data_IF_059217967398
#
_entry.id   IF_059217967398
#
_cell.length_a   1.000
_cell.length_b   1.000
_cell.length_c   1.000
_cell.angle_alpha   90.00
_cell.angle_beta   90.00
_cell.angle_gamma   90.00
#
_symmetry.space_group_name_H-M   'P 1'
#
loop_
_entity.id
_entity.type
_entity.pdbx_description
1 polymer ?
#
# COMPACT_ATOMS: atom_id res chain seq x y z
N UNK A 1 53.11 -16.88 58.26
CA UNK A 1 52.38 -15.47 58.54
C UNK A 1 51.75 -14.63 58.57
N UNK A 2 50.72 -14.51 57.73
CA UNK A 2 50.20 -12.28 58.33
C UNK A 2 50.11 -11.43 56.90
N UNK A 3 49.09 -11.27 56.35
CA UNK A 3 48.71 -10.02 55.65
C UNK A 3 49.73 -9.93 54.33
N UNK A 4 48.29 -10.25 53.51
CA UNK A 4 48.26 -9.11 52.39
C UNK A 4 46.65 -9.24 51.68
N UNK A 5 46.00 -8.46 52.59
CA UNK A 5 44.53 -8.19 52.16
C UNK A 5 43.67 -7.49 52.71
N UNK A 6 43.98 -6.01 51.70
CA UNK A 6 43.04 -5.00 51.94
C UNK A 6 43.50 -3.81 51.21
N UNK A 7 43.22 -3.74 49.64
CA UNK A 7 43.35 -3.12 48.75
C UNK A 7 42.28 -3.07 47.71
N UNK A 8 41.27 -4.24 47.65
CA UNK A 8 40.42 -4.36 46.45
C UNK A 8 38.29 -3.61 46.67
N UNK A 9 38.50 -3.50 48.20
CA UNK A 9 36.95 -3.41 48.01
C UNK A 9 36.76 -2.10 48.35
N UNK A 10 37.99 -1.01 48.48
CA UNK A 10 37.09 0.65 48.50
C UNK A 10 36.47 1.05 46.58
N UNK A 11 37.47 0.26 45.72
CA UNK A 11 37.43 1.07 44.60
C UNK A 11 35.96 0.56 43.61
N UNK A 12 35.23 -0.14 44.25
CA UNK A 12 33.46 -0.62 43.70
C UNK A 12 32.55 -0.12 43.88
N UNK A 13 32.60 0.55 45.58
CA UNK A 13 31.65 1.43 46.35
C UNK A 13 31.50 2.38 45.43
N UNK A 14 32.11 3.18 45.31
CA UNK A 14 32.24 4.73 44.59
C UNK A 14 31.76 4.53 43.57
N UNK A 15 32.01 3.99 42.49
CA UNK A 15 31.36 3.72 41.20
C UNK A 15 29.62 3.66 41.42
N UNK A 16 29.39 2.48 42.49
CA UNK A 16 27.69 2.32 42.60
C UNK A 16 26.93 3.87 43.00
N UNK A 17 27.79 5.05 44.01
CA UNK A 17 26.66 6.47 44.38
C UNK A 17 26.54 7.57 43.15
N UNK A 18 27.71 7.38 42.70
CA UNK A 18 27.68 8.33 41.41
C UNK A 18 26.30 7.87 40.58
N UNK A 19 25.88 6.54 40.30
CA UNK A 19 25.00 6.04 39.06
C UNK A 19 23.58 6.73 39.69
N UNK A 20 23.29 5.86 41.22
CA UNK A 20 22.48 6.24 41.31
C UNK A 20 21.66 7.62 41.52
N UNK A 21 22.87 8.85 42.13
CA UNK A 21 22.39 10.37 41.81
C UNK A 21 21.71 10.75 40.60
N UNK A 22 22.05 9.93 39.76
CA UNK A 22 22.03 10.95 38.22
C UNK A 22 20.74 10.02 37.73
N UNK A 23 20.37 9.08 38.16
CA UNK A 23 18.89 8.44 37.91
C UNK A 23 17.79 9.16 38.90
N UNK A 24 18.47 10.05 39.75
CA UNK A 24 17.27 10.46 40.69
C UNK A 24 16.94 11.40 40.13
N UNK A 25 17.93 12.02 39.63
CA UNK A 25 17.81 14.00 39.14
C UNK A 25 17.09 14.35 37.74
N UNK A 26 16.89 12.67 37.23
CA UNK A 26 16.91 12.49 35.88
C UNK A 26 14.96 12.63 35.74
N UNK A 27 14.59 12.05 36.86
CA UNK A 27 13.15 11.96 37.42
C UNK A 27 12.13 12.80 38.40
N UNK A 28 12.87 13.76 38.28
CA UNK A 28 12.62 15.43 39.18
C UNK A 28 12.25 16.02 38.25
N UNK A 29 12.70 15.95 36.78
CA UNK A 29 12.21 17.24 35.42
C UNK A 29 11.19 16.99 34.96
N UNK A 30 10.10 15.89 35.23
CA UNK A 30 9.27 15.94 34.88
C UNK A 30 7.53 15.67 35.58
N UNK A 31 7.60 16.91 35.91
CA UNK A 31 6.20 17.78 36.78
C UNK A 31 6.18 19.04 36.90
N UNK A 32 5.56 19.55 36.02
CA UNK A 32 4.54 20.69 35.96
C UNK A 32 4.68 21.16 34.11
N UNK A 33 3.93 20.25 33.47
CA UNK A 33 2.88 21.15 32.37
C UNK A 33 1.36 21.54 32.31
N UNK A 34 1.48 22.93 32.80
CA UNK A 34 0.34 23.34 33.80
C UNK A 34 -0.69 23.47 31.86
N UNK A 35 -1.97 22.89 31.86
CA UNK A 35 -2.61 23.05 30.31
C UNK A 35 -3.84 24.39 30.94
N UNK A 36 -2.89 25.34 30.16
CA UNK A 36 -3.84 26.70 29.60
C UNK A 36 -4.90 26.32 29.19
N UNK A 37 -6.48 26.05 28.96
CA UNK A 37 -7.40 25.96 27.86
C UNK A 37 -7.65 27.06 27.29
N UNK A 38 -7.65 27.24 25.66
CA UNK A 38 -7.67 28.83 25.29
C UNK A 38 -8.88 28.48 23.97
N UNK A 39 -9.91 28.80 24.68
CA UNK A 39 -10.89 28.37 23.73
C UNK A 39 -10.78 29.53 22.53
N UNK A 40 -10.55 28.31 21.57
CA UNK A 40 -10.86 29.43 20.25
C UNK A 40 -12.06 29.21 19.94
N UNK A 41 -13.00 30.65 20.14
CA UNK A 41 -14.10 30.92 19.16
C UNK A 41 -14.29 31.24 17.72
N UNK A 42 -14.28 29.92 16.93
CA UNK A 42 -13.92 30.79 15.82
C UNK A 42 -15.68 30.75 15.32
N UNK A 43 -15.72 32.48 14.82
CA UNK A 43 -16.83 32.71 14.57
C UNK A 43 -16.94 31.82 12.92
N UNK A 44 -18.25 31.79 12.82
CA UNK A 44 -18.86 30.94 11.22
C UNK A 44 -19.38 32.71 10.50
N UNK A 45 -18.57 32.62 9.39
CA UNK A 45 -18.54 33.49 7.85
C UNK A 45 -19.76 32.30 7.13
N UNK A 46 -20.77 32.70 7.19
CA UNK A 46 -21.59 32.07 5.75
C UNK A 46 -21.49 32.72 4.66
N UNK A 47 -20.83 32.30 3.23
CA UNK A 47 -21.16 32.65 2.36
C UNK A 47 -22.07 31.65 1.43
N UNK A 48 -23.58 31.97 1.20
CA UNK A 48 -24.24 31.08 0.86
C UNK A 48 -24.35 31.29 -1.25
N UNK A 49 -24.07 30.44 -1.81
CA UNK A 49 -24.26 30.39 -3.35
C UNK A 49 -24.56 28.98 -3.35
N UNK A 50 -26.17 28.96 -4.41
CA UNK A 50 -26.60 27.50 -3.81
C UNK A 50 -26.19 26.65 -5.68
N UNK A 51 -26.30 25.31 -5.14
CA UNK A 51 -26.84 24.48 -6.01
C UNK A 51 -27.01 23.30 -5.44
N UNK A 52 -27.84 22.44 -5.77
CA UNK A 52 -28.85 21.40 -4.89
C UNK A 52 -27.67 19.90 -4.42
N UNK A 53 -27.83 19.83 -3.44
CA UNK A 53 -27.11 18.59 -2.78
C UNK A 53 -27.71 17.16 -3.02
N UNK A 54 -27.67 16.16 -3.81
CA UNK A 54 -28.54 14.58 -3.35
C UNK A 54 -27.63 14.55 -1.96
N UNK A 55 -28.16 14.20 -1.26
CA UNK A 55 -27.73 13.79 0.08
C UNK A 55 -26.73 12.17 0.21
N UNK A 56 -26.16 12.45 0.98
CA UNK A 56 -25.65 11.13 1.29
C UNK A 56 -26.38 10.45 2.70
N UNK A 57 -26.93 9.46 2.41
CA UNK A 57 -27.56 8.80 3.59
C UNK A 57 -26.67 7.89 3.21
N UNK A 58 -26.08 7.49 5.03
CA UNK A 58 -25.10 6.91 5.66
C UNK A 58 -25.78 5.14 5.47
N UNK A 59 -25.65 3.89 5.31
CA UNK A 59 -25.72 3.00 5.29
C UNK A 59 -26.12 1.95 6.45
N UNK A 60 -26.33 2.70 7.41
CA UNK A 60 -27.34 2.11 9.05
C UNK A 60 -28.65 2.65 8.85
N UNK A 61 -29.07 3.29 8.10
CA UNK A 61 -30.41 3.74 7.63
C UNK A 61 -31.49 2.67 7.11
N UNK A 62 -30.82 1.53 6.08
CA UNK A 62 -31.52 0.65 5.59
C UNK A 62 -31.58 -0.41 6.55
N UNK A 63 -30.77 -0.83 7.23
CA UNK A 63 -30.91 -2.01 7.87
C UNK A 63 -31.49 -2.27 9.21
N UNK A 64 -32.46 -1.53 9.33
CA UNK A 64 -33.23 -2.01 10.52
C UNK A 64 -35.09 -2.15 10.59
N UNK A 65 -35.17 -1.60 9.26
CA UNK A 65 -36.90 -1.42 8.51
C UNK A 65 -37.28 -2.98 8.07
N UNK A 66 -37.62 -3.34 9.68
CA UNK A 66 -38.15 -4.79 9.72
C UNK A 66 -39.66 -4.55 8.58
N UNK A 67 -39.75 -5.50 7.53
CA UNK A 67 -41.17 -5.88 6.80
C UNK A 67 -41.39 -7.53 6.47
N UNK A 68 -42.48 -8.03 7.37
CA UNK A 68 -42.90 -9.20 7.27
C UNK A 68 -43.04 -9.73 6.30
N UNK A 69 -43.04 -10.51 5.66
CA UNK A 69 -44.12 -11.41 4.76
C UNK A 69 -43.26 -13.26 4.37
N UNK A 70 -44.60 -13.60 4.54
CA UNK A 70 -44.98 -15.07 4.91
C UNK A 70 -43.82 -16.02 3.74
N UNK A 71 -43.62 -17.18 4.47
CA UNK A 71 -43.18 -18.36 3.41
C UNK A 71 -44.44 -19.04 3.34
N UNK A 72 -44.23 -19.55 1.64
CA UNK A 72 -45.33 -20.97 1.60
C UNK A 72 -44.50 -21.65 1.31
N UNK A 73 -45.04 -23.07 2.05
CA UNK A 73 -44.39 -24.16 1.70
C UNK A 73 -44.91 -25.32 0.54
N UNK A 74 -43.84 -25.61 -0.08
CA UNK A 74 -44.45 -26.67 -1.10
C UNK A 74 -43.57 -27.80 -0.94
N UNK A 75 -44.51 -29.03 -0.83
CA UNK A 75 -43.55 -30.36 -0.53
C UNK A 75 -43.22 -31.24 -1.71
N UNK A 76 -42.68 -32.06 -1.78
CA UNK A 76 -42.44 -32.53 -3.11
C UNK A 76 -42.62 -33.57 -3.90
N UNK A 77 -42.82 -34.46 -5.26
CA UNK A 77 -42.67 -35.57 -5.45
C UNK A 77 -42.23 -35.83 -7.35
N UNK A 78 -41.48 -35.63 -7.98
CA UNK A 78 -41.00 -37.04 -8.73
C UNK A 78 -39.81 -37.47 -8.99
N UNK A 79 -39.48 -38.61 -8.32
CA UNK A 79 -38.56 -39.22 -8.55
C UNK A 79 -38.03 -39.17 -10.15
N UNK A 80 -36.77 -38.85 -10.67
CA UNK A 80 -35.91 -38.97 -12.04
C UNK A 80 -34.71 -40.00 -11.76
N UNK A 81 -34.45 -40.84 -12.14
CA UNK A 81 -33.30 -41.89 -12.52
C UNK A 81 -31.79 -41.23 -12.61
N UNK A 82 -31.47 -41.19 -11.86
CA UNK A 82 -30.16 -40.46 -12.38
C UNK A 82 -28.90 -41.82 -12.48
N UNK A 83 -28.69 -40.97 -13.69
CA UNK A 83 -27.23 -41.68 -14.57
C UNK A 83 -26.06 -40.88 -13.58
N UNK A 84 -25.90 -41.93 -13.34
CA UNK A 84 -24.45 -41.71 -12.58
C UNK A 84 -23.04 -41.50 -13.92
N UNK A 85 -22.61 -40.59 -14.33
CA UNK A 85 -21.75 -39.82 -14.95
C UNK A 85 -20.84 -39.77 -14.00
N UNK A 86 -19.67 -40.68 -13.92
CA UNK A 86 -18.05 -40.18 -13.10
C UNK A 86 -17.82 -38.72 -13.01
N UNK A 87 -17.99 -37.56 -12.84
CA UNK A 87 -17.11 -36.68 -12.90
C UNK A 87 -16.41 -36.51 -11.72
N UNK A 88 -15.37 -36.58 -12.87
CA UNK A 88 -13.96 -36.42 -12.41
C UNK A 88 -13.63 -35.13 -11.69
N UNK A 89 -13.23 -35.52 -10.51
CA UNK A 89 -12.77 -33.93 -9.47
C UNK A 89 -11.95 -33.81 -9.88
N UNK A 90 -11.85 -32.33 -10.93
CA UNK A 90 -11.04 -31.48 -11.41
C UNK A 90 -10.77 -30.44 -10.18
N UNK A 91 -10.20 -30.77 -9.68
CA UNK A 91 -9.46 -29.65 -8.25
C UNK A 91 -9.57 -28.44 -9.26
N UNK A 92 -10.53 -27.13 -8.88
CA UNK A 92 -10.71 -26.05 -8.92
C UNK A 92 -8.99 -25.66 -9.22
N UNK A 93 -8.34 -25.78 -10.11
CA UNK A 93 -7.42 -25.15 -10.40
C UNK A 93 -8.18 -23.45 -10.93
N UNK A 94 -7.69 -22.64 -10.74
CA UNK A 94 -8.30 -21.54 -11.47
C UNK A 94 -7.71 -21.36 -13.05
N UNK A 95 -8.97 -21.79 -13.60
CA UNK A 95 -9.33 -21.74 -15.57
C UNK A 95 -7.53 -20.12 -15.63
N UNK A 96 -6.48 -20.87 -16.03
CA UNK A 96 -5.97 -20.45 -16.60
C UNK A 96 -6.22 -19.61 -18.02
N UNK A 97 -5.77 -18.00 -17.26
CA UNK A 97 -6.17 -16.79 -18.31
C UNK A 97 -5.23 -17.04 -19.69
N UNK A 98 -6.49 -17.25 -20.61
CA UNK A 98 -6.54 -17.08 -22.00
C UNK A 98 -5.77 -16.06 -22.92
N UNK A 99 -4.29 -15.77 -22.24
CA UNK A 99 -3.50 -14.61 -22.89
C UNK A 99 -2.94 -14.13 -23.93
N UNK A 100 -3.25 -13.67 -25.22
CA UNK A 100 -2.58 -13.62 -26.29
C UNK A 100 -1.13 -13.55 -26.00
N UNK A 101 -0.24 -14.70 -26.91
CA UNK A 101 1.21 -14.06 -26.53
C UNK A 101 1.44 -12.35 -26.88
N UNK A 102 2.46 -11.76 -25.43
CA UNK A 102 2.78 -10.61 -25.57
C UNK A 102 4.08 -10.82 -26.37
N UNK A 103 4.36 -9.91 -27.27
CA UNK A 103 5.55 -9.65 -27.40
C UNK A 103 6.13 -8.18 -27.45
N UNK A 104 7.31 -8.40 -26.28
CA UNK A 104 8.34 -7.74 -26.01
C UNK A 104 9.19 -7.07 -26.91
N UNK A 105 9.49 -5.59 -26.90
CA UNK A 105 10.88 -4.77 -27.46
C UNK A 105 11.55 -5.31 -26.40
N UNK A 106 12.80 -5.76 -26.77
CA UNK A 106 14.18 -5.88 -26.16
C UNK A 106 14.21 -5.16 -25.07
N UNK A 107 14.57 -5.23 -23.63
CA UNK A 107 14.67 -4.36 -22.40
C UNK A 107 16.32 -3.50 -22.41
N UNK A 108 16.14 -2.60 -22.01
CA UNK A 108 17.79 -1.81 -21.69
C UNK A 108 18.39 -2.40 -20.74
N UNK A 109 19.35 -2.60 -20.81
CA UNK A 109 20.27 -2.85 -19.44
C UNK A 109 19.60 -2.48 -18.09
N UNK A 110 19.49 -0.97 -18.32
CA UNK A 110 19.20 -0.03 -16.97
C UNK A 110 18.04 0.06 -17.04
N UNK A 111 16.76 -1.04 -17.67
CA UNK A 111 15.55 -0.78 -17.25
C UNK A 111 15.46 -1.07 -15.71
N UNK A 112 14.18 0.34 -15.47
CA UNK A 112 13.89 -0.55 -13.85
C UNK A 112 12.60 -0.91 -14.09
N UNK A 113 12.93 -2.46 -12.89
CA UNK A 113 11.81 -3.27 -12.53
C UNK A 113 10.44 -2.39 -11.87
N UNK A 114 9.48 -2.66 -12.78
CA UNK A 114 8.44 -2.16 -11.99
C UNK A 114 7.82 -4.18 -11.45
N UNK A 115 7.88 -4.47 -10.20
CA UNK A 115 7.77 -5.29 -9.48
C UNK A 115 6.17 -5.59 -9.32
N UNK A 116 5.29 -6.85 -9.32
CA UNK A 116 3.99 -6.98 -9.18
C UNK A 116 4.07 -7.73 -8.23
N UNK A 117 2.92 -7.85 -7.10
CA UNK A 117 3.44 -8.68 -6.05
C UNK A 117 1.92 -9.29 -5.41
N UNK A 118 1.90 -9.98 -5.45
CA UNK A 118 0.21 -11.13 -4.67
C UNK A 118 -0.05 -12.29 -5.13
N UNK A 119 -1.34 -12.49 -5.72
CA UNK A 119 -1.92 -13.83 -5.49
C UNK A 119 -2.23 -13.64 -7.08
N UNK A 120 -3.32 -15.12 -7.51
CA UNK A 120 -3.68 -15.10 -8.75
C UNK A 120 -4.40 -13.46 -9.43
N UNK A 121 -4.91 -12.82 -9.12
CA UNK A 121 -4.97 -11.13 -9.06
C UNK A 121 -3.48 -10.70 -9.52
N UNK A 122 -1.95 -10.69 -9.18
CA UNK A 122 -1.36 -9.94 -9.49
C UNK A 122 -0.97 -10.44 -10.55
N UNK A 123 -0.83 -12.16 -10.79
CA UNK A 123 -0.95 -12.68 -11.80
C UNK A 123 -1.21 -12.27 -12.76
N UNK A 124 -2.38 -12.21 -13.27
CA UNK A 124 -3.22 -11.60 -14.49
C UNK A 124 -2.67 -10.26 -14.64
N UNK A 125 -2.83 -9.02 -13.35
CA UNK A 125 -2.53 -7.71 -13.80
C UNK A 125 -1.02 -8.02 -13.97
N UNK A 126 0.08 -8.27 -13.67
CA UNK A 126 1.50 -7.98 -14.11
C UNK A 126 1.34 -8.42 -15.90
N UNK A 127 0.58 -9.67 -16.14
CA UNK A 127 0.56 -9.91 -17.74
C UNK A 127 -0.41 -8.70 -18.40
N UNK A 128 -1.02 -8.15 -17.63
CA UNK A 128 -1.84 -6.83 -17.87
C UNK A 128 -0.53 -5.50 -18.51
N UNK A 129 0.07 -5.32 -17.21
CA UNK A 129 1.12 -4.29 -17.11
C UNK A 129 2.25 -5.16 -18.26
N UNK A 130 2.41 -5.91 -18.36
CA UNK A 130 3.11 -6.52 -19.49
C UNK A 130 3.40 -6.39 -20.64
N UNK A 131 1.94 -6.19 -21.47
CA UNK A 131 1.17 -6.24 -22.60
C UNK A 131 1.04 -4.35 -22.62
N UNK A 132 0.85 -3.24 -21.44
CA UNK A 132 1.06 -1.85 -21.50
C UNK A 132 2.44 -1.04 -21.63
N UNK A 133 3.61 -2.13 -21.16
CA UNK A 133 5.16 -1.52 -21.21
C UNK A 133 5.84 -2.52 -22.53
N UNK A 134 4.83 -3.14 -23.20
CA UNK A 134 5.64 -4.05 -24.02
C UNK A 134 6.63 -3.59 -25.13
N UNK A 135 6.23 -2.53 -25.53
CA UNK A 135 6.90 -1.20 -26.42
C UNK A 135 7.99 -0.58 -25.59
N UNK A 136 8.05 -0.41 -24.03
CA UNK A 136 8.97 0.76 -23.24
C UNK A 136 10.37 -0.57 -23.05
N UNK A 137 11.33 0.03 -23.31
CA UNK A 137 12.35 -0.74 -23.39
C UNK A 137 12.85 -0.43 -21.51
N UNK A 138 13.03 0.84 -21.15
CA UNK A 138 13.47 0.92 -19.75
C UNK A 138 12.26 0.77 -18.90
N UNK A 139 11.39 -0.20 -19.00
CA UNK A 139 10.51 -0.31 -17.58
C UNK A 139 10.43 -2.57 -18.31
N UNK A 140 10.94 -3.21 -16.72
CA UNK A 140 10.88 -4.47 -17.19
C UNK A 140 9.72 -5.10 -15.78
N UNK A 141 8.24 -5.40 -16.51
CA UNK A 141 7.52 -6.42 -15.42
C UNK A 141 8.50 -7.46 -14.58
N UNK A 142 8.11 -7.69 -13.57
CA UNK A 142 8.68 -9.09 -12.60
C UNK A 142 7.17 -9.01 -11.72
N UNK A 143 7.52 -10.33 -11.44
CA UNK A 143 6.34 -11.21 -10.38
C UNK A 143 7.13 -11.68 -9.38
N UNK A 144 6.51 -11.32 -8.38
CA UNK A 144 7.00 -12.12 -7.09
C UNK A 144 5.70 -12.72 -6.30
N UNK A 145 5.02 -13.50 -7.52
CA UNK A 145 3.45 -13.98 -7.17
C UNK A 145 3.15 -15.66 -6.58
N UNK A 146 2.22 -15.72 -5.21
CA UNK A 146 1.68 -17.01 -4.85
C UNK A 146 0.80 -17.39 -5.35
N UNK A 147 0.29 -18.65 -6.53
CA UNK A 147 -0.65 -19.07 -6.47
C UNK A 147 -1.88 -19.68 -5.48
N UNK A 148 -3.02 -19.29 -4.78
CA UNK A 148 -3.67 -19.79 -4.05
C UNK A 148 -3.21 -19.57 -2.92
N UNK A 149 -2.90 -18.49 -2.20
CA UNK A 149 -2.97 -17.74 -1.33
C UNK A 149 -3.03 -16.61 -0.81
N UNK A 150 -2.56 -15.49 0.03
CA UNK A 150 -3.22 -14.16 0.52
C UNK A 150 -2.61 -13.93 1.66
N UNK A 151 -2.96 -13.05 2.39
CA UNK A 151 -2.40 -12.58 3.60
C UNK A 151 -3.14 -13.17 4.80
N UNK A 152 -4.06 -14.02 5.09
CA UNK A 152 -3.95 -15.03 5.69
C UNK A 152 -3.50 -16.20 5.84
N UNK A 153 -2.75 -16.77 5.34
CA UNK A 153 -1.66 -17.81 5.03
C UNK A 153 -0.64 -17.68 6.12
N UNK A 154 -0.55 -18.86 6.25
CA UNK A 154 1.22 -18.69 7.30
C UNK A 154 2.34 -18.40 6.95
N UNK A 155 3.23 -18.45 7.83
CA UNK A 155 4.71 -18.22 7.27
C UNK A 155 5.24 -18.07 5.91
N UNK A 156 4.60 -19.02 5.25
CA UNK A 156 5.12 -19.38 3.57
C UNK A 156 3.46 -18.99 2.87
N UNK A 157 3.63 -17.86 1.99
CA UNK A 157 5.14 -16.95 1.73
C UNK A 157 5.26 -16.12 2.53
N UNK A 158 6.65 -15.45 3.11
CA UNK A 158 6.90 -14.30 4.28
C UNK A 158 6.90 -13.36 3.05
N UNK A 159 5.61 -12.39 3.28
CA UNK A 159 5.55 -12.02 2.13
C UNK A 159 6.56 -10.43 2.38
N UNK A 160 7.06 -9.46 3.51
CA UNK A 160 7.89 -8.69 4.20
C UNK A 160 9.79 -9.28 3.55
N UNK A 161 10.06 -10.50 3.78
CA UNK A 161 11.18 -11.13 3.57
C UNK A 161 11.11 -11.34 1.88
N UNK A 162 10.04 -11.81 1.37
CA UNK A 162 10.89 -12.20 -0.02
C UNK A 162 10.60 -10.97 -0.79
N UNK A 163 9.90 -10.10 -0.36
CA UNK A 163 9.88 -8.58 -1.12
C UNK A 163 11.01 -7.97 -1.11
N UNK A 164 11.28 -7.61 0.43
CA UNK A 164 13.09 -7.39 0.38
C UNK A 164 14.36 -8.12 -0.23
N UNK A 165 13.96 -9.29 -0.14
CA UNK A 165 14.79 -9.71 -0.78
C UNK A 165 14.68 -9.48 -2.30
N UNK A 166 13.75 -9.22 -3.09
CA UNK A 166 13.84 -9.28 -4.45
C UNK A 166 14.30 -6.88 -4.40
N UNK A 167 14.00 -6.34 -3.70
CA UNK A 167 14.13 -4.86 -3.72
C UNK A 167 15.95 -5.13 -3.37
N UNK A 168 16.55 -6.07 -2.81
CA UNK A 168 18.01 -6.01 -2.95
C UNK A 168 18.59 -6.85 -3.83
N UNK A 169 17.91 -7.42 -4.88
CA UNK A 169 18.51 -8.66 -5.88
C UNK A 169 18.58 -7.80 -7.14
N UNK A 170 17.27 -6.36 -7.15
CA UNK A 170 16.65 -5.92 -8.97
C UNK A 170 16.55 -4.45 -8.41
N UNK A 171 17.45 -3.75 -9.80
CA UNK A 171 16.74 -1.83 -9.63
C UNK A 171 15.27 -1.81 -9.84
N UNK A 172 14.58 -1.98 -8.71
CA UNK A 172 13.10 -2.16 -8.21
C UNK A 172 12.79 -0.61 -8.60
N UNK A 173 11.99 0.21 -9.45
CA UNK A 173 11.54 1.86 -9.43
C UNK A 173 10.14 2.15 -8.83
N UNK A 174 9.54 1.33 -8.64
CA UNK A 174 8.10 0.91 -8.60
C UNK A 174 7.35 -0.78 -7.86
N UNK A 175 6.44 -0.30 -6.54
CA UNK A 175 6.17 -1.77 -6.37
C UNK A 175 4.37 -1.66 -6.73
N UNK A 176 4.06 -2.68 -7.07
CA UNK A 176 2.40 -2.93 -7.20
C UNK A 176 1.81 -4.11 -6.62
N UNK A 177 0.71 -3.91 -5.32
CA UNK A 177 0.34 -5.18 -4.78
C UNK A 177 -1.00 -4.91 -5.51
N UNK A 178 -1.47 -6.61 -5.64
CA UNK A 178 -2.52 -7.45 -5.57
C UNK A 178 -2.82 -8.08 -5.34
N UNK A 179 -3.56 -8.46 -4.35
CA UNK A 179 -4.09 -9.58 -3.54
C UNK A 179 -5.43 -9.75 -2.75
N UNK A 180 -5.52 -10.62 -2.23
CA UNK A 180 -6.87 -10.82 -1.45
C UNK A 180 -8.01 -11.19 -1.50
N UNK A 181 -8.33 -11.78 -2.57
CA UNK A 181 -9.15 -12.87 -3.85
C UNK A 181 -9.91 -14.00 -2.23
N UNK A 182 -8.53 -14.45 -1.44
CA UNK A 182 -8.75 -15.82 -1.15
C UNK A 182 -8.24 -15.78 0.66
N UNK A 183 -8.68 -13.91 0.83
CA UNK A 183 -8.54 -13.94 2.62
C UNK A 183 -9.74 -13.50 3.53
N UNK A 184 -10.99 -14.17 2.58
CA UNK A 184 -12.14 -13.63 3.28
C UNK A 184 -12.39 -15.30 4.48
N UNK A 185 -11.98 -15.28 4.85
CA UNK A 185 -11.40 -17.28 5.64
C UNK A 185 -10.94 -16.47 7.13
N UNK A 186 -10.81 -17.46 7.89
CA UNK A 186 -9.88 -17.73 9.51
C UNK A 186 -8.35 -17.14 9.50
N UNK A 187 -7.82 -16.62 10.08
CA UNK A 187 -6.32 -16.64 10.12
C UNK A 187 -5.80 -17.80 11.25
N UNK A 188 -5.16 -18.69 10.96
CA UNK A 188 -4.52 -19.62 11.29
C UNK A 188 -3.28 -19.17 12.27
N UNK A 189 -3.11 -18.86 13.77
CA UNK A 189 -1.76 -18.56 14.02
C UNK A 189 -1.35 -19.97 14.73
N UNK A 190 0.24 -20.21 14.48
CA UNK A 190 0.81 -20.82 15.20
C UNK A 190 1.55 -20.46 16.24
N UNK A 191 1.69 -20.48 17.89
CA UNK A 191 2.15 -19.59 18.07
C UNK A 191 2.95 -20.60 19.04
N UNK A 192 4.26 -20.38 20.40
CA UNK A 192 4.81 -21.12 21.23
C UNK A 192 4.39 -20.33 22.09
N UNK A 193 3.73 -21.26 23.28
CA UNK A 193 3.22 -20.64 24.38
C UNK A 193 4.29 -21.68 25.45
N UNK A 194 3.89 -22.09 27.12
CA UNK A 194 4.22 -22.78 27.60
C UNK A 194 2.43 -23.65 28.21
N UNK A 195 2.12 -25.02 27.72
CA UNK A 195 1.09 -25.52 28.66
C UNK A 195 1.69 -26.45 29.42
N UNK A 196 1.39 -26.10 30.76
CA UNK A 196 1.94 -27.21 31.92
C UNK A 196 3.40 -27.11 32.37
N UNK A 197 4.10 -25.90 31.82
CA UNK A 197 5.28 -25.79 32.29
C UNK A 197 6.13 -26.34 31.19
N UNK A 198 5.48 -26.42 29.94
CA UNK A 198 6.72 -27.56 28.74
C UNK A 198 6.50 -26.38 27.61
N UNK A 199 7.53 -26.05 26.93
CA UNK A 199 7.05 -25.29 25.06
C UNK A 199 6.47 -26.57 24.64
N UNK A 200 5.29 -25.51 24.21
CA UNK A 200 3.90 -26.28 23.84
C UNK A 200 3.71 -25.45 22.18
N UNK A 201 3.11 -26.15 21.20
CA UNK A 201 3.16 -24.99 20.17
C UNK A 201 1.75 -25.24 19.88
N UNK A 202 0.79 -24.00 19.91
CA UNK A 202 -0.73 -23.96 19.94
C UNK A 202 -1.18 -23.62 18.61
N UNK A 203 -2.16 -23.71 18.39
CA UNK A 203 -2.72 -23.09 16.87
C UNK A 203 -3.82 -22.11 17.43
N UNK A 204 -4.61 -21.22 17.22
CA UNK A 204 -5.21 -20.49 17.42
C UNK A 204 -5.94 -19.62 15.99
N UNK A 205 -7.44 -20.31 15.96
CA UNK A 205 -8.21 -19.91 14.81
C UNK A 205 -8.77 -18.67 14.73
N UNK A 206 -8.11 -17.59 14.29
CA UNK A 206 -8.59 -16.14 14.22
C UNK A 206 -10.35 -16.06 13.56
N UNK A 207 -11.34 -16.01 13.73
CA UNK A 207 -12.18 -15.86 13.01
C UNK A 207 -12.29 -14.58 12.26
N UNK A 208 -12.73 -14.79 11.15
CA UNK A 208 -12.73 -13.66 10.05
C UNK A 208 -13.71 -12.57 10.51
N UNK A 209 -13.06 -11.21 10.13
CA UNK A 209 -13.77 -10.14 10.80
C UNK A 209 -13.82 -9.98 12.55
N UNK A 210 -13.06 -11.26 13.04
CA UNK A 210 -13.12 -11.15 14.75
C UNK A 210 -12.01 -9.78 15.27
N UNK A 211 -12.17 -9.27 16.12
CA UNK A 211 -11.14 -8.24 16.85
C UNK A 211 -9.41 -8.79 16.40
N UNK A 212 -9.47 -10.23 16.93
CA UNK A 212 -7.95 -10.81 16.64
C UNK A 212 -7.66 -10.74 15.43
N UNK A 213 -8.17 -11.08 14.80
CA UNK A 213 -7.81 -11.24 13.11
C UNK A 213 -8.22 -10.11 12.49
N UNK A 214 -8.76 -9.08 12.80
CA UNK A 214 -8.66 -7.35 12.37
C UNK A 214 -6.90 -7.28 12.52
N UNK A 215 -6.95 -7.39 14.12
CA UNK A 215 -5.47 -6.63 14.64
C UNK A 215 -4.29 -7.12 13.72
N UNK A 216 -4.33 -8.61 13.28
CA UNK A 216 -3.44 -10.01 12.60
C UNK A 216 -3.46 -9.21 11.16
N UNK A 217 -4.19 -9.17 10.43
CA UNK A 217 -4.73 -8.94 9.37
C UNK A 217 -3.87 -7.39 9.22
N UNK A 218 -4.44 -6.81 9.98
CA UNK A 218 -3.27 -4.77 9.63
C UNK A 218 -2.04 -5.17 9.78
N UNK A 219 -1.81 -6.19 10.98
CA UNK A 219 -0.36 -6.51 11.26
C UNK A 219 0.44 -6.80 9.98
N UNK A 220 0.04 -7.77 9.21
CA UNK A 220 0.01 -8.36 8.12
C UNK A 220 0.44 -7.71 6.89
N UNK A 221 -0.96 -6.57 6.77
CA UNK A 221 -0.60 -5.63 5.49
C UNK A 221 -0.17 -4.55 5.73
N UNK A 222 0.28 -4.13 7.01
CA UNK A 222 1.40 -3.20 7.60
C UNK A 222 2.71 -3.22 7.10
N UNK A 223 3.05 -4.42 7.57
CA UNK A 223 4.24 -5.17 7.24
C UNK A 223 4.81 -5.23 5.98
N UNK A 224 3.91 -5.49 5.48
CA UNK A 224 4.38 -5.71 3.57
C UNK A 224 4.38 -4.05 3.51
N UNK A 225 3.76 -3.36 3.33
CA UNK A 225 3.89 -1.99 2.90
C UNK A 225 5.45 -1.45 3.58
N UNK A 226 5.16 -1.67 4.81
CA UNK A 226 6.61 -1.03 5.21
C UNK A 226 7.66 -2.12 4.70
N UNK A 227 7.84 -3.08 4.11
CA UNK A 227 8.82 -3.70 3.38
C UNK A 227 8.82 -3.10 2.47
N UNK A 228 8.34 -2.42 1.78
CA UNK A 228 8.53 -1.38 0.34
C UNK A 228 8.92 0.17 0.57
N UNK A 229 8.06 0.52 1.56
CA UNK A 229 8.25 2.02 2.00
C UNK A 229 9.24 2.59 2.65
N UNK A 230 9.70 1.40 3.41
CA UNK A 230 11.40 1.56 3.52
C UNK A 230 12.95 1.80 3.25
N UNK A 231 12.43 1.48 2.15
CA UNK A 231 13.04 1.34 1.21
C UNK A 231 12.74 2.53 -0.09
N UNK A 232 12.30 3.45 0.47
CA UNK A 232 11.48 4.76 0.28
C UNK A 232 10.85 4.45 -1.42
N UNK A 233 10.46 3.26 -2.19
CA UNK A 233 9.91 3.12 -3.12
C UNK A 233 8.30 3.61 -2.99
N UNK A 234 7.88 3.91 -4.62
CA UNK A 234 6.60 3.84 -4.48
C UNK A 234 5.42 2.22 -4.31
N UNK A 235 4.53 2.52 -3.79
CA UNK A 235 3.64 1.77 -3.81
C UNK A 235 2.66 2.23 -4.07
N UNK A 236 2.04 1.05 -5.00
CA UNK A 236 0.33 1.20 -5.79
C UNK A 236 -0.22 -0.08 -4.88
N UNK A 237 -1.26 -0.26 -4.55
CA UNK A 237 -2.01 -1.17 -4.05
C UNK A 237 -3.32 -1.38 -4.59
N UNK A 238 -3.81 -2.06 -5.69
CA UNK A 238 -4.92 -2.55 -6.31
C UNK A 238 -6.35 -3.03 -5.59
N UNK A 239 -7.09 -2.73 -5.52
CA UNK A 239 -8.34 -2.75 -4.69
C UNK A 239 -9.01 -4.04 -5.26
N UNK A 240 -10.01 -4.57 -4.54
CA UNK A 240 -10.73 -5.95 -4.98
C UNK A 240 -11.89 -5.36 -5.63
N UNK A 241 -12.32 -6.11 -6.81
CA UNK A 241 -13.56 -5.66 -7.45
C UNK A 241 -14.75 -6.38 -6.79
N UNK A 242 -16.20 -5.84 -7.38
CA UNK A 242 -16.81 -6.72 -6.90
C UNK A 242 -16.91 -8.22 -7.30
N UNK A 243 -17.43 -8.86 -6.35
CA UNK A 243 -17.78 -10.47 -7.05
C UNK A 243 -19.36 -10.88 -6.75
N UNK A 244 -19.39 -11.91 -7.66
CA UNK A 244 -20.40 -11.97 -8.27
C UNK A 244 -21.66 -12.71 -7.08
N UNK A 245 -21.25 -13.23 -5.94
CA UNK A 245 -21.81 -13.85 -4.66
C UNK A 245 -21.87 -12.54 -3.79
N UNK A 246 -23.34 -12.50 -2.91
CA UNK A 246 -23.07 -11.04 -2.16
C UNK A 246 -22.38 -10.99 -1.00
N UNK A 247 -21.80 -11.95 -0.34
CA UNK A 247 -21.36 -12.01 0.92
C UNK A 247 -19.79 -12.23 0.71
N UNK A 248 -19.14 -12.89 -0.47
CA UNK A 248 -17.84 -12.23 -1.23
C UNK A 248 -17.80 -10.75 -1.58
N UNK A 249 -18.54 -10.65 -2.06
CA UNK A 249 -18.17 -9.17 -2.46
C UNK A 249 -18.26 -8.22 -1.46
N UNK A 250 -19.12 -8.45 -0.10
CA UNK A 250 -19.12 -7.87 1.23
C UNK A 250 -18.02 -7.99 1.57
N UNK A 251 -17.75 -8.97 1.94
CA UNK A 251 -16.54 -9.37 2.49
C UNK A 251 -14.78 -8.59 1.66
N UNK A 252 -15.17 -8.79 0.34
CA UNK A 252 -14.34 -7.82 -0.49
C UNK A 252 -14.31 -6.30 -0.41
N UNK A 253 -15.10 -5.61 0.22
CA UNK A 253 -15.45 -4.46 0.21
C UNK A 253 -14.89 -3.73 1.75
N UNK A 254 -14.89 -4.67 2.87
CA UNK A 254 -14.56 -4.82 4.05
C UNK A 254 -12.85 -5.07 4.12
N UNK A 255 -11.86 -5.80 3.10
CA UNK A 255 -10.88 -5.73 2.59
C UNK A 255 -9.89 -4.52 2.30
N UNK A 256 -11.19 -3.88 1.84
CA UNK A 256 -10.87 -3.22 0.88
C UNK A 256 -10.42 -1.80 1.92
N UNK A 257 -11.56 -1.39 2.65
CA UNK A 257 -11.33 -0.74 3.73
C UNK A 257 -9.89 -0.86 4.53
N UNK A 258 -9.56 -2.12 4.80
CA UNK A 258 -8.31 -2.35 5.41
C UNK A 258 -7.34 -1.85 5.24
N UNK A 259 -7.22 -2.55 3.79
CA UNK A 259 -6.39 -2.09 2.65
C UNK A 259 -6.03 -0.95 2.92
N UNK A 260 -6.94 -0.11 2.18
CA UNK A 260 -6.73 1.51 2.30
C UNK A 260 -6.53 2.13 3.62
N UNK A 261 -6.81 1.46 4.77
CA UNK A 261 -6.18 2.20 6.67
C UNK A 261 -4.82 1.82 6.27
N UNK A 262 -3.91 0.78 5.95
CA UNK A 262 -3.02 0.64 5.77
C UNK A 262 -2.22 1.04 5.15
N UNK A 263 -2.60 1.86 3.35
CA UNK A 263 -1.53 1.87 2.66
C UNK A 263 -1.90 3.40 2.18
N UNK A 264 -2.70 3.98 2.88
CA UNK A 264 -2.68 5.62 2.11
C UNK A 264 -1.69 6.05 3.29
N UNK A 265 -2.08 5.91 4.45
CA UNK A 265 -0.87 6.81 5.93
C UNK A 265 0.09 6.58 5.73
N UNK A 266 0.33 5.36 4.95
CA UNK A 266 2.38 4.74 4.66
C UNK A 266 2.58 5.89 3.10
N UNK A 267 1.68 6.82 2.68
CA UNK A 267 2.13 7.42 1.45
C UNK A 267 2.08 6.17 0.07
N UNK A 268 1.84 5.33 0.32
CA UNK A 268 1.32 4.56 -0.92
C UNK A 268 -0.16 4.91 -1.69
N UNK A 269 -0.47 4.69 -2.75
CA UNK A 269 -1.49 4.79 -3.48
C UNK A 269 -2.53 3.42 -3.52
N UNK A 270 -3.41 3.72 -2.89
CA UNK A 270 -4.82 2.40 -3.25
C UNK A 270 -5.92 2.83 -4.53
N UNK A 271 -5.68 2.13 -5.50
CA UNK A 271 -6.53 2.06 -6.58
C UNK A 271 -7.99 1.03 -6.57
N UNK A 272 -8.79 2.33 -6.29
CA UNK A 272 -10.39 1.71 -5.98
C UNK A 272 -10.96 1.26 -7.62
N UNK A 273 -11.11 0.40 -7.54
CA UNK A 273 -11.01 -0.47 -9.42
C UNK A 273 -12.92 -0.86 -9.10
N UNK A 274 -14.11 -0.58 -7.91
CA UNK A 274 -15.14 -1.44 -7.49
C UNK A 274 -16.00 -0.47 -8.18
N UNK A 275 -15.85 0.69 -8.65
CA UNK A 275 -17.16 0.85 -9.54
C UNK A 275 -16.61 0.72 -10.89
N UNK A 276 -15.65 0.87 -11.60
CA UNK A 276 -15.50 0.36 -12.90
C UNK A 276 -15.83 -0.91 -13.55
N UNK A 277 -16.00 -2.32 -12.11
CA UNK A 277 -16.63 -3.29 -12.84
C UNK A 277 -17.80 -3.70 -12.19
N UNK A 278 -18.85 -2.22 -11.86
CA UNK A 278 -20.14 -2.66 -11.35
C UNK A 278 -21.14 -2.30 -12.39
N UNK A 279 -22.48 -2.47 -12.84
CA UNK A 279 -23.51 -1.89 -13.69
C UNK A 279 -23.29 -0.14 -13.14
N UNK A 280 -24.26 0.22 -13.91
CA UNK A 280 -24.92 1.67 -13.99
C UNK A 280 -25.81 1.68 -12.52
N UNK A 281 -26.29 0.28 -12.24
CA UNK A 281 -26.96 0.17 -11.17
C UNK A 281 -26.04 0.09 -9.86
N UNK A 282 -25.02 -0.16 -9.94
CA UNK A 282 -23.78 -0.09 -9.05
C UNK A 282 -23.71 -1.76 -8.49
N UNK A 283 -24.59 -2.94 -8.83
CA UNK A 283 -23.81 -4.33 -8.54
C UNK A 283 -23.01 -4.81 -9.49
N UNK A 284 -22.57 -5.89 -9.19
CA UNK A 284 -22.20 -6.78 -10.06
C UNK A 284 -22.03 -6.71 -11.50
N UNK A 285 -21.26 -6.96 -12.29
CA UNK A 285 -21.46 -7.36 -13.71
C UNK A 285 -20.40 -8.18 -14.60
N UNK A 286 -20.61 -8.91 -14.93
CA UNK A 286 -19.15 -9.85 -15.68
C UNK A 286 -19.17 -9.17 -17.05
N UNK A 287 -19.70 -7.93 -17.72
CA UNK A 287 -19.78 -7.14 -18.47
C UNK A 287 -19.60 -6.32 -18.22
N UNK A 288 -18.78 -5.01 -19.61
CA UNK A 288 -18.49 -3.61 -19.44
C UNK A 288 -17.81 -3.31 -20.89
N UNK A 289 -17.52 -2.15 -20.59
CA UNK A 289 -16.45 -1.18 -21.33
C UNK A 289 -15.22 -1.90 -21.24
N UNK A 290 -14.20 -2.26 -21.65
CA UNK A 290 -13.18 -2.76 -22.19
C UNK A 290 -11.88 -1.07 -22.53
N UNK A 291 -10.90 -1.13 -22.11
CA UNK A 291 -10.68 0.28 -22.48
C UNK A 291 -10.44 0.64 -24.15
N UNK A 292 -10.87 -0.24 -25.32
CA UNK A 292 -11.28 0.62 -26.37
C UNK A 292 -12.98 1.22 -26.23
N UNK A 293 -13.33 0.99 -24.89
CA UNK A 293 -14.90 1.26 -24.98
C UNK A 293 -15.74 0.29 -25.38
N UNK A 294 -15.70 -0.95 -26.06
CA UNK A 294 -16.35 -1.94 -26.31
C UNK A 294 -16.99 -2.70 -25.08
N UNK A 295 -18.37 -3.14 -25.39
CA UNK A 295 -18.34 -3.69 -24.33
C UNK A 295 -17.85 -5.59 -24.51
N UNK A 296 -17.40 -6.06 -23.23
CA UNK A 296 -16.63 -7.21 -23.39
C UNK A 296 -16.77 -7.97 -21.85
N UNK A 297 -17.03 -9.30 -22.24
CA UNK A 297 -16.81 -9.75 -20.81
C UNK A 297 -15.66 -9.28 -20.02
N UNK A 298 -15.63 -9.17 -18.90
CA UNK A 298 -14.31 -8.54 -18.39
C UNK A 298 -14.22 -9.77 -16.89
N UNK A 299 -15.28 -10.25 -16.41
CA UNK A 299 -15.20 -10.91 -14.93
C UNK A 299 -14.76 -12.60 -15.57
N UNK A 300 -14.33 -13.14 -15.00
CA UNK A 300 -14.42 -14.78 -14.96
C UNK A 300 -15.22 -15.54 -15.21
N UNK A 301 -15.48 -16.83 -15.40
CA UNK A 301 -16.88 -17.77 -15.08
C UNK A 301 -16.71 -18.06 -13.61
N UNK A 302 -15.78 -17.85 -12.79
CA UNK A 302 -15.79 -18.11 -11.00
C UNK A 302 -16.63 -16.90 -10.40
N UNK A 303 -16.78 -15.52 -11.10
CA UNK A 303 -17.28 -14.32 -10.50
C UNK A 303 -16.25 -13.39 -9.38
N UNK A 304 -15.04 -13.91 -9.61
CA UNK A 304 -14.02 -13.25 -8.86
C UNK A 304 -13.13 -13.17 -9.55
N UNK A 305 -12.04 -13.30 -10.28
CA UNK A 305 -11.46 -13.38 -11.34
C UNK A 305 -11.72 -12.60 -12.84
N UNK A 306 -10.62 -12.46 -13.55
CA UNK A 306 -10.75 -11.40 -14.83
C UNK A 306 -10.48 -12.19 -15.71
N UNK A 307 -11.15 -11.45 -16.88
CA UNK A 307 -10.42 -12.19 -18.33
C UNK A 307 -9.09 -11.33 -18.60
N UNK A 308 -8.76 -12.29 -19.94
CA UNK A 308 -7.86 -11.15 -20.42
C UNK A 308 -8.27 -9.38 -20.46
N UNK A 309 -9.30 -9.05 -20.86
CA UNK A 309 -9.94 -8.12 -21.35
C UNK A 309 -10.30 -7.14 -20.13
N UNK A 310 -10.09 -7.96 -18.84
CA UNK A 310 -10.66 -7.40 -17.23
C UNK A 310 -9.29 -7.30 -16.59
N UNK A 311 -8.27 -8.18 -16.95
CA UNK A 311 -6.87 -7.50 -16.82
C UNK A 311 -6.05 -6.18 -17.15
N UNK A 312 -6.48 -6.32 -18.38
CA UNK A 312 -6.13 -5.48 -19.42
C UNK A 312 -6.96 -3.76 -18.90
N UNK A 313 -7.94 -3.65 -18.44
CA UNK A 313 -8.87 -2.77 -17.93
C UNK A 313 -8.05 -2.45 -16.38
N UNK A 314 -7.79 -3.85 -15.54
CA UNK A 314 -7.16 -3.16 -14.46
C UNK A 314 -5.87 -2.72 -14.46
N UNK A 315 -4.97 -3.25 -15.38
CA UNK A 315 -3.66 -2.77 -15.89
C UNK A 315 -3.68 -1.05 -16.02
N UNK A 316 -4.90 -0.79 -16.58
CA UNK A 316 -4.43 0.87 -17.50
C UNK A 316 -5.30 1.77 -15.97
N UNK A 317 -5.99 1.21 -15.19
CA UNK A 317 -6.27 1.91 -14.09
C UNK A 317 -4.66 2.27 -13.43
N UNK A 318 -4.19 1.23 -13.32
CA UNK A 318 -2.72 0.79 -12.86
C UNK A 318 -1.95 1.85 -13.07
N UNK A 319 -1.82 1.74 -14.37
CA UNK A 319 -0.76 2.74 -15.49
C UNK A 319 -0.98 4.30 -15.29
N UNK A 320 -2.38 4.42 -14.97
CA UNK A 320 -2.61 5.80 -14.74
C UNK A 320 -1.98 6.67 -13.43
N UNK A 321 -2.17 5.70 -12.58
CA UNK A 321 -1.19 6.21 -11.31
C UNK A 321 0.25 6.08 -11.37
N UNK A 322 1.03 5.01 -11.95
CA UNK A 322 2.20 5.11 -12.62
C UNK A 322 2.79 6.02 -13.02
N UNK A 323 1.62 6.70 -14.21
CA UNK A 323 1.85 7.95 -15.15
C UNK A 323 1.97 9.13 -13.91
N UNK A 324 1.31 9.15 -13.34
CA UNK A 324 1.23 10.39 -12.16
C UNK A 324 2.38 10.38 -11.35
N UNK A 325 2.82 9.01 -11.13
CA UNK A 325 3.71 9.42 -9.80
C UNK A 325 4.89 9.79 -11.12
N UNK A 326 5.48 8.85 -11.95
CA UNK A 326 6.63 9.29 -12.95
C UNK A 326 6.42 10.23 -14.03
N UNK A 327 5.48 11.57 -14.00
CA UNK A 327 4.86 12.43 -14.76
C UNK A 327 5.11 11.78 -16.27
N UNK A 328 3.80 11.17 -16.66
CA UNK A 328 3.26 10.83 -18.04
C UNK A 328 4.65 10.00 -19.22
N UNK A 329 5.09 9.48 -18.10
CA UNK A 329 6.65 8.23 -18.80
C UNK A 329 7.69 8.78 -19.59
N UNK A 330 7.67 10.50 -19.45
CA UNK A 330 8.69 11.00 -20.31
C UNK A 330 9.57 11.48 -18.60
N UNK A 331 8.94 11.68 -17.41
CA UNK A 331 9.68 11.81 -16.25
C UNK A 331 10.90 10.83 -16.36
N UNK A 332 10.88 9.08 -16.45
CA UNK A 332 11.75 8.40 -16.29
C UNK A 332 12.90 8.83 -17.77
N UNK A 333 12.61 9.66 -18.89
CA UNK A 333 13.40 9.82 -19.92
C UNK A 333 14.75 10.94 -19.13
N UNK A 334 13.87 11.71 -18.04
CA UNK A 334 15.46 12.57 -17.62
C UNK A 334 15.72 12.35 -16.70
N UNK A 335 15.40 11.35 -16.11
CA UNK A 335 16.65 10.99 -14.94
C UNK A 335 17.91 10.29 -15.55
N UNK A 336 18.68 11.03 -15.86
CA UNK A 336 19.94 11.25 -16.20
C UNK A 336 20.45 12.25 -17.31
N UNK A 337 19.90 13.31 -17.49
CA UNK A 337 19.90 14.33 -18.74
C UNK A 337 20.85 15.51 -17.67
N UNK A 338 22.21 15.81 -17.75
CA UNK A 338 22.37 16.86 -16.88
C UNK A 338 21.63 18.12 -17.16
N UNK A 339 21.84 18.69 -16.13
CA UNK A 339 20.75 20.22 -16.14
C UNK A 339 21.23 21.04 -17.45
N UNK A 340 20.47 20.99 -18.16
CA UNK A 340 20.94 22.01 -19.59
C UNK A 340 19.66 23.15 -19.05
N UNK A 341 19.99 24.61 -18.86
CA UNK A 341 19.36 25.80 -18.52
C UNK A 341 18.25 26.22 -19.13
N UNK A 342 18.22 25.35 -20.41
CA UNK A 342 17.42 25.78 -21.48
C UNK A 342 15.64 24.57 -21.55
N UNK A 343 15.96 23.26 -20.54
CA UNK A 343 14.87 22.38 -20.32
C UNK A 343 14.17 22.26 -18.72
N UNK A 344 13.16 22.81 -18.77
CA UNK A 344 12.56 22.74 -17.29
C UNK A 344 11.48 21.81 -17.45
N UNK A 345 11.31 21.11 -16.24
CA UNK A 345 10.51 19.70 -15.91
C UNK A 345 9.58 20.39 -15.24
N UNK A 346 8.22 20.22 -15.62
CA UNK A 346 7.39 21.20 -14.74
C UNK A 346 6.54 20.19 -13.73
N UNK A 347 7.07 18.65 -13.97
CA UNK A 347 6.54 17.48 -12.70
C UNK A 347 7.38 17.73 -12.04
N UNK A 348 8.41 18.64 -11.81
CA UNK A 348 9.25 18.30 -10.33
C UNK A 348 10.31 16.98 -11.31
N UNK A 349 11.23 17.15 -10.80
CA UNK A 349 12.05 15.47 -10.59
C UNK A 349 12.12 15.22 -8.94
N UNK A 350 12.13 13.73 -8.93
CA UNK A 350 11.68 12.79 -7.51
C UNK A 350 12.96 12.83 -6.76
N UNK A 351 13.74 13.49 -7.55
CA UNK A 351 15.36 12.99 -6.47
C UNK A 351 16.16 14.44 -7.46
N UNK A 352 15.82 16.02 -6.89
CA UNK A 352 16.63 16.74 -7.46
C UNK A 352 17.53 17.47 -5.90
N UNK A 353 19.10 17.11 -6.26
CA UNK A 353 19.77 17.89 -5.12
C UNK A 353 18.99 19.34 -4.17
N UNK A 354 18.32 19.75 -5.48
CA UNK A 354 17.61 21.36 -5.02
C UNK A 354 16.21 21.05 -4.11
N UNK A 355 15.66 20.20 -3.52
CA UNK A 355 14.69 19.85 -2.78
C UNK A 355 15.15 20.24 -1.22
N UNK A 356 16.57 20.58 -1.26
CA UNK A 356 16.93 20.88 0.13
C UNK A 356 16.51 22.36 0.53
N UNK A 357 15.51 22.72 0.75
CA UNK A 357 15.21 24.01 1.40
C UNK A 357 15.53 23.90 2.17
N UNK A 358 16.22 25.22 2.60
CA UNK A 358 17.16 25.71 3.77
C UNK A 358 16.37 25.57 5.02
N UNK A 359 16.14 24.89 5.59
CA UNK A 359 15.29 24.08 6.64
C UNK A 359 16.34 24.02 8.12
N UNK A 360 15.77 23.83 9.08
CA UNK A 360 16.23 23.99 10.49
C UNK A 360 17.68 22.47 10.79
N UNK A 361 17.38 21.75 9.32
CA UNK A 361 18.42 20.38 9.44
C UNK A 361 19.59 20.41 8.75
N UNK A 362 19.28 21.23 8.16
CA UNK A 362 20.96 21.87 7.89
C UNK A 362 22.20 22.58 8.80
N UNK A 363 22.46 21.69 9.44
CA UNK A 363 23.48 22.15 10.47
C UNK A 363 22.86 22.72 11.50
N UNK A 364 21.87 22.35 12.36
CA UNK A 364 21.47 22.00 12.94
C UNK A 364 20.60 23.92 13.64
N UNK A 365 19.97 24.19 13.31
CA UNK A 365 18.64 24.89 13.65
C UNK A 365 19.30 26.46 14.40
N UNK A 366 20.90 26.98 14.22
CA UNK A 366 20.62 28.19 14.18
C UNK A 366 22.29 28.80 13.19
N UNK A 367 21.75 29.97 13.12
CA UNK A 367 22.71 30.63 12.07
C UNK A 367 24.06 30.73 12.60
N UNK A 368 24.89 29.86 12.40
CA UNK A 368 26.32 29.67 12.76
C UNK A 368 27.42 31.00 11.89
N UNK A 369 28.14 31.41 12.10
CA UNK A 369 28.69 32.49 11.34
C UNK A 369 29.76 31.50 10.10
N UNK A 370 29.29 31.94 8.62
CA UNK A 370 29.86 31.38 7.56
C UNK A 370 29.08 30.30 7.46
N UNK A 371 27.74 30.05 8.09
CA UNK A 371 26.67 28.98 7.20
C UNK A 371 26.29 30.02 5.98
N UNK A 372 25.46 28.92 5.07
CA UNK A 372 24.55 29.91 4.37
C UNK A 372 22.98 30.39 5.33
N UNK A 373 22.82 30.05 5.83
CA UNK A 373 21.35 30.26 6.83
C UNK A 373 21.92 31.61 7.46
N UNK A 374 23.29 31.63 8.05
CA UNK A 374 23.60 32.54 8.99
C UNK A 374 23.87 34.05 8.02
N UNK A 375 23.90 33.86 6.31
CA UNK A 375 24.34 35.03 5.29
C UNK A 375 23.21 35.22 4.91
N UNK A 376 22.06 34.47 4.77
CA UNK A 376 20.75 34.86 4.41
C UNK A 376 20.17 35.74 5.66
N UNK A 377 20.18 34.86 6.91
CA UNK A 377 19.15 35.49 7.90
C UNK A 377 20.58 36.96 8.53
N UNK A 378 21.33 36.82 8.90
CA UNK A 378 22.11 37.46 9.76
C UNK A 378 22.70 38.31 8.94
N UNK A 379 23.83 37.68 8.09
CA UNK A 379 24.86 39.08 7.03
C UNK A 379 23.83 39.73 5.93
N UNK A 380 22.54 39.39 5.33
CA UNK A 380 21.82 40.05 4.44
C UNK A 380 22.67 39.73 3.11
N UNK A 381 23.50 39.05 2.91
CA UNK A 381 24.20 38.15 1.92
C UNK A 381 23.43 37.79 1.02
N UNK A 382 23.71 37.56 -0.67
CA UNK A 382 22.87 36.97 -1.68
C UNK A 382 23.34 35.73 -1.58
N UNK A 383 22.59 34.69 -1.35
CA UNK A 383 23.00 33.28 -1.91
C UNK A 383 23.49 33.28 -3.54
N UNK A 384 24.43 32.47 -3.56
CA UNK A 384 24.93 32.44 -4.70
C UNK A 384 23.42 31.42 -5.84
N UNK A 385 23.74 32.41 -6.87
CA UNK A 385 22.50 32.23 -7.93
C UNK A 385 22.46 30.78 -8.49
N UNK A 386 21.56 29.60 -7.89
CA UNK A 386 21.03 28.91 -8.66
C UNK A 386 20.35 28.59 -9.64
N UNK A 387 20.84 28.07 -10.89
CA UNK A 387 19.50 28.25 -12.01
C UNK A 387 18.41 27.28 -11.65
N UNK A 388 17.19 27.67 -12.32
CA UNK A 388 16.21 27.20 -12.15
C UNK A 388 15.85 27.78 -11.04
N UNK A 389 16.23 28.88 -9.91
CA UNK A 389 15.62 28.88 -8.81
C UNK A 389 14.99 30.52 -9.01
N UNK A 390 13.98 30.62 -8.51
CA UNK A 390 13.52 32.24 -8.32
C UNK A 390 13.95 33.23 -8.81
N UNK A 391 15.00 33.17 -7.44
CA UNK A 391 16.06 34.21 -7.66
C UNK A 391 17.18 34.25 -8.68
N UNK A 392 17.51 33.35 -9.59
CA UNK A 392 18.19 33.15 -11.00
C UNK A 392 17.66 34.21 -11.56
N UNK A 393 18.37 35.33 -12.50
CA UNK A 393 18.06 36.66 -12.87
C UNK A 393 18.71 36.49 -13.90
N UNK A 394 19.56 35.80 -14.60
CA UNK A 394 19.61 35.25 -15.90
C UNK A 394 18.37 34.69 -16.67
N UNK A 395 17.17 34.53 -16.32
CA UNK A 395 15.70 34.66 -16.86
C UNK A 395 15.36 36.00 -18.02
N UNK A 396 16.16 35.70 -18.75
CA UNK A 396 15.79 36.60 -19.65
C UNK A 396 14.36 36.28 -20.70
N UNK A 397 13.43 36.06 -20.45
CA UNK A 397 11.82 35.94 -20.42
C UNK A 397 11.82 36.77 -21.51
N UNK A 398 11.18 35.90 -23.11
CA UNK A 398 10.34 36.17 -23.60
C UNK A 398 9.68 35.28 -24.77
#
# INVERSE_FOLDING_TARGET
MLVVGSCWRLAIMQRSFLSFVFVALISLCFVSVSVVPVEVAAQVRTNSTGAPKKGNKSFFGWLFGGGNKRIEQANPTRKKRRRSTTRKNRSAGVAAVNTPKIVEKEKSKDAKVLLVIGDDLAMGLADGLKAVYAETPSIKVKKLVYPQTGLVADKNPDWPEDVTAVLKSEDVGLVVVSLGARDNRNIKVVGQGVIDGQPASYAEELQFQGEEWKKEYRFRTASLVAAVRNEQLPLIWVGLAPAEEYLTSANFSYLNDLFKEQVEPAGGIFVDIWAAFQSEEGEYTPHGPDITGKRRRLRAKDGVYFTWAGYRKVAYFVEREIARIFGSATAFIFEGVKDDPNFIVLTGRLTSPETKLIGPDDKGGKAAAGSDLFKLTVSGEVLPEVSGRADDTRWTGF
#
